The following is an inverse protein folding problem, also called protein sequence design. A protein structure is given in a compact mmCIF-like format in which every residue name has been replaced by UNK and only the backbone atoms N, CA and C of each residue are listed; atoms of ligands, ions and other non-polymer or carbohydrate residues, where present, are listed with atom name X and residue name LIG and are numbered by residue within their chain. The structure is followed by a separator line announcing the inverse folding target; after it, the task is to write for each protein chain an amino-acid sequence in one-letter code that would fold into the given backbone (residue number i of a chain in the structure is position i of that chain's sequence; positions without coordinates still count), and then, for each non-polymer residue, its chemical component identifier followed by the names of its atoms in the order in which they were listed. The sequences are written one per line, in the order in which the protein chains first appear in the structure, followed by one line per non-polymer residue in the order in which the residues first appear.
data_IF_509780975955
#
_entry.id   IF_509780975955
#
_cell.length_a   1.000
_cell.length_b   1.000
_cell.length_c   1.000
_cell.angle_alpha   90.00
_cell.angle_beta   90.00
_cell.angle_gamma   90.00
#
_symmetry.space_group_name_H-M   'P 1'
#
loop_
_entity.id
_entity.type
_entity.pdbx_description
1 polymer ?
#
# COMPACT_ATOMS: atom_id res chain seq x y z
N UNK A 1 69.23 -37.14 20.45
CA UNK A 1 69.22 -36.00 21.48
C UNK A 1 68.94 -34.27 20.16
N UNK A 2 68.51 -33.58 21.20
CA UNK A 2 68.70 -32.08 21.12
C UNK A 2 67.34 -31.70 19.54
N UNK A 3 66.03 -31.87 19.86
CA UNK A 3 65.43 -30.21 19.82
C UNK A 3 66.17 -29.15 18.66
N UNK A 4 65.39 -28.65 18.17
CA UNK A 4 64.78 -27.40 18.04
C UNK A 4 63.31 -27.21 16.69
N UNK A 5 62.31 -26.23 17.10
CA UNK A 5 61.35 -25.75 16.44
C UNK A 5 61.88 -25.03 15.65
N UNK A 6 60.72 -24.73 14.73
CA UNK A 6 60.89 -23.71 14.10
C UNK A 6 58.74 -23.86 13.18
N UNK A 7 57.75 -23.55 14.07
CA UNK A 7 56.57 -22.62 13.39
C UNK A 7 57.04 -21.88 12.34
N UNK A 8 56.39 -21.68 10.78
CA UNK A 8 55.95 -21.33 9.85
C UNK A 8 54.75 -20.86 10.34
N UNK A 9 53.94 -20.19 10.69
CA UNK A 9 52.37 -20.12 10.43
C UNK A 9 52.40 -18.64 9.36
N UNK A 10 52.07 -19.67 8.40
CA UNK A 10 51.64 -18.76 6.81
C UNK A 10 50.18 -18.07 7.34
N UNK A 11 50.97 -16.84 7.57
CA UNK A 11 49.73 -15.82 7.76
C UNK A 11 48.87 -15.39 6.22
N UNK A 12 48.41 -16.05 5.93
CA UNK A 12 47.09 -16.15 4.40
C UNK A 12 46.36 -14.42 4.87
N UNK A 13 47.30 -13.19 5.05
CA UNK A 13 46.76 -11.84 4.57
C UNK A 13 45.62 -11.68 3.50
N UNK A 14 44.59 -12.48 3.42
CA UNK A 14 43.75 -11.76 2.52
C UNK A 14 43.79 -10.33 2.85
N UNK A 15 44.06 -9.97 1.97
CA UNK A 15 43.87 -8.72 1.50
C UNK A 15 42.60 -8.47 0.34
N UNK A 16 41.55 -8.59 0.92
CA UNK A 16 40.22 -7.97 0.91
C UNK A 16 40.23 -6.80 1.32
N UNK A 17 40.51 -6.09 0.63
CA UNK A 17 40.27 -4.41 0.95
C UNK A 17 38.44 -4.38 0.48
N UNK A 18 38.13 -4.18 1.49
CA UNK A 18 36.43 -3.84 0.61
C UNK A 18 36.84 -2.39 -0.33
N UNK A 19 36.26 -2.41 -1.51
CA UNK A 19 36.62 -1.26 -2.23
C UNK A 19 35.88 -0.06 -1.17
N UNK A 20 36.42 0.96 -0.97
CA UNK A 20 35.92 1.93 -0.78
C UNK A 20 35.13 2.60 -1.85
N UNK A 21 33.89 2.25 -1.97
CA UNK A 21 32.93 3.06 -2.67
C UNK A 21 33.02 4.23 -2.04
N UNK A 22 34.08 5.41 -2.93
CA UNK A 22 33.85 6.27 -2.15
C UNK A 22 32.06 6.79 -2.65
N UNK A 23 31.16 7.44 -1.74
CA UNK A 23 30.13 7.78 -1.83
C UNK A 23 29.58 9.20 -2.82
N UNK A 24 29.00 7.99 -3.77
CA UNK A 24 28.33 9.15 -5.24
C UNK A 24 27.94 10.35 -4.13
N UNK A 25 28.21 11.42 -4.56
CA UNK A 25 27.12 12.25 -4.19
C UNK A 25 25.84 12.01 -3.97
N UNK A 26 25.42 12.16 -3.08
CA UNK A 26 23.75 11.75 -2.22
C UNK A 26 22.86 11.19 -3.97
N UNK A 27 23.22 10.33 -4.46
CA UNK A 27 22.73 10.04 -5.88
C UNK A 27 21.21 10.03 -5.46
N UNK A 28 20.32 9.92 -4.29
CA UNK A 28 19.31 9.49 -4.25
C UNK A 28 18.22 11.09 -4.35
N UNK A 29 19.30 11.33 -3.13
CA UNK A 29 19.28 13.29 -3.17
C UNK A 29 18.65 14.23 -4.55
N UNK A 30 19.81 14.02 -5.22
CA UNK A 30 19.79 14.26 -7.15
C UNK A 30 18.52 13.86 -7.28
N UNK A 31 18.78 12.76 -7.94
CA UNK A 31 17.66 12.12 -8.71
C UNK A 31 16.03 12.74 -8.11
N UNK A 32 16.02 12.59 -6.50
CA UNK A 32 14.64 13.15 -6.05
C UNK A 32 14.03 15.35 -6.54
N UNK A 33 15.34 15.26 -6.20
CA UNK A 33 15.26 16.46 -6.54
C UNK A 33 14.85 17.01 -8.36
N UNK A 34 15.89 16.08 -9.17
CA UNK A 34 15.28 16.21 -10.28
C UNK A 34 13.95 15.62 -11.11
N UNK A 35 13.43 14.70 -10.31
CA UNK A 35 12.26 14.36 -10.50
C UNK A 35 10.75 15.63 -9.82
N UNK A 36 11.44 16.31 -9.00
CA UNK A 36 10.46 17.49 -8.59
C UNK A 36 10.66 18.90 -9.42
N UNK A 37 11.64 18.98 -10.05
CA UNK A 37 12.17 20.06 -10.84
C UNK A 37 11.07 19.80 -12.19
N UNK A 38 11.25 18.87 -12.36
CA UNK A 38 10.56 18.45 -13.30
C UNK A 38 9.19 18.40 -13.23
N UNK A 39 8.66 17.35 -12.18
CA UNK A 39 7.26 17.76 -11.79
C UNK A 39 6.55 19.41 -11.98
N UNK A 40 7.18 19.71 -10.97
CA UNK A 40 7.43 21.37 -11.11
C UNK A 40 6.83 22.15 -12.36
N UNK A 41 7.92 21.99 -13.25
CA UNK A 41 8.01 22.56 -14.62
C UNK A 41 6.50 22.03 -15.81
N UNK A 42 6.49 20.48 -15.60
CA UNK A 42 4.89 20.02 -16.17
C UNK A 42 4.38 20.03 -15.78
N UNK A 43 3.67 20.48 -14.67
CA UNK A 43 2.38 20.64 -14.14
C UNK A 43 2.44 22.07 -13.76
N UNK A 44 3.41 23.06 -14.15
CA UNK A 44 3.29 24.11 -13.73
C UNK A 44 2.74 24.36 -11.91
N UNK A 45 3.45 24.01 -10.95
CA UNK A 45 3.06 24.21 -9.57
C UNK A 45 4.35 24.77 -8.88
N UNK A 46 4.44 25.81 -8.44
CA UNK A 46 5.17 26.09 -6.91
C UNK A 46 5.49 25.15 -5.83
N UNK A 47 6.75 25.70 -5.39
CA UNK A 47 6.72 24.49 -4.47
C UNK A 47 6.21 25.08 -2.55
N UNK A 48 5.45 24.11 -2.09
CA UNK A 48 3.89 24.29 -1.34
C UNK A 48 2.85 23.79 -1.16
N UNK A 49 2.41 23.78 -2.71
CA UNK A 49 1.28 23.73 -3.22
C UNK A 49 0.64 22.77 -2.66
N UNK A 50 -0.78 22.97 -1.84
CA UNK A 50 -1.51 21.66 -1.44
C UNK A 50 -2.46 21.14 -2.34
N UNK A 51 -2.11 21.44 -3.63
CA UNK A 51 -3.13 20.71 -4.70
C UNK A 51 -2.32 19.49 -5.03
N UNK A 52 -1.15 19.12 -4.79
CA UNK A 52 -0.06 18.60 -5.85
C UNK A 52 0.27 17.03 -4.85
N UNK A 53 0.10 16.08 -5.38
CA UNK A 53 0.58 14.88 -4.57
C UNK A 53 1.55 14.33 -4.92
N UNK A 54 2.26 13.78 -4.41
CA UNK A 54 4.05 13.23 -4.58
C UNK A 54 3.80 11.59 -4.52
N UNK A 55 3.61 11.36 -5.45
CA UNK A 55 3.68 8.90 -5.00
C UNK A 55 5.45 9.09 -5.51
N UNK A 56 6.07 8.01 -4.79
CA UNK A 56 6.97 7.74 -5.03
C UNK A 56 7.30 6.24 -4.82
N UNK A 57 7.92 4.97 -5.48
CA UNK A 57 8.81 3.85 -4.50
C UNK A 57 10.19 4.27 -3.81
N UNK A 58 10.59 5.75 -3.93
CA UNK A 58 11.89 6.09 -3.27
C UNK A 58 11.38 5.64 -1.64
N UNK A 59 13.25 4.67 -1.07
CA UNK A 59 13.43 4.08 0.07
C UNK A 59 12.78 2.90 0.02
N UNK A 60 11.98 2.21 -0.97
CA UNK A 60 12.02 0.77 -1.26
C UNK A 60 13.03 0.38 -2.34
N UNK A 61 13.10 0.91 -3.53
CA UNK A 61 14.04 0.97 -4.56
C UNK A 61 15.16 0.89 -4.55
N UNK A 62 16.17 -0.21 -4.68
CA UNK A 62 17.50 -0.03 -4.79
C UNK A 62 18.62 0.12 -5.98
N UNK A 63 19.49 1.30 -5.79
CA UNK A 63 20.01 1.95 -7.17
C UNK A 63 21.38 1.40 -6.42
N UNK A 64 22.37 0.33 -7.28
CA UNK A 64 24.16 0.33 -6.96
C UNK A 64 24.04 0.14 -5.69
N UNK A 65 22.83 -1.26 -5.42
CA UNK A 65 23.13 -1.54 -4.20
C UNK A 65 22.84 -0.20 -2.33
N UNK A 66 22.48 0.52 -2.80
CA UNK A 66 21.99 1.74 -1.64
C UNK A 66 20.37 1.96 -1.81
N UNK A 67 20.20 2.20 -0.60
CA UNK A 67 18.61 2.51 -0.60
C UNK A 67 18.29 4.07 -1.10
N UNK A 68 16.71 4.28 -1.41
CA UNK A 68 16.87 5.59 -2.42
C UNK A 68 16.07 6.85 -1.20
N UNK A 69 15.91 6.44 -0.10
CA UNK A 69 14.86 7.18 0.83
C UNK A 69 15.52 9.27 0.98
N UNK A 70 16.65 9.24 0.13
CA UNK A 70 17.40 10.31 -0.03
C UNK A 70 16.37 11.00 -0.79
N UNK A 71 15.95 10.76 -1.67
CA UNK A 71 15.14 10.96 -2.95
C UNK A 71 13.93 11.55 -2.45
N UNK A 72 13.20 11.74 -0.98
CA UNK A 72 12.26 12.07 -0.59
C UNK A 72 12.79 13.06 -0.20
N UNK A 73 13.96 13.53 0.64
CA UNK A 73 14.60 14.75 1.01
C UNK A 73 14.75 15.77 -0.21
N UNK A 74 15.12 15.08 -1.42
CA UNK A 74 15.31 16.06 -2.80
C UNK A 74 13.87 16.59 -3.15
N UNK A 75 12.79 15.58 -3.18
CA UNK A 75 11.57 16.19 -3.60
C UNK A 75 11.25 17.06 -2.01
N UNK A 76 11.66 17.15 -1.40
CA UNK A 76 11.16 17.73 -0.32
C UNK A 76 11.21 19.35 -0.33
N UNK A 77 12.89 19.53 -0.41
CA UNK A 77 13.53 20.69 -0.35
C UNK A 77 13.13 21.41 -1.69
N UNK A 78 12.83 20.74 -2.75
CA UNK A 78 12.57 21.35 -3.93
C UNK A 78 11.10 21.53 -4.34
N UNK A 79 10.07 20.80 -3.86
CA UNK A 79 8.54 20.89 -4.43
C UNK A 79 7.67 21.60 -3.13
N UNK A 80 8.38 21.07 -2.13
CA UNK A 80 8.00 21.97 -0.52
C UNK A 80 6.79 20.53 -0.31
N UNK A 81 6.71 18.94 -1.02
CA UNK A 81 5.85 18.95 -0.42
C UNK A 81 6.31 17.60 -0.02
N UNK A 82 5.45 17.00 1.16
CA UNK A 82 6.13 16.10 2.28
C UNK A 82 5.06 15.27 3.23
N UNK A 83 5.55 14.31 3.69
CA UNK A 83 4.82 13.22 4.18
C UNK A 83 3.71 13.58 4.99
N UNK A 84 4.13 14.95 5.84
CA UNK A 84 3.72 15.80 7.31
C UNK A 84 2.70 16.60 7.08
N UNK A 85 2.76 17.05 5.51
CA UNK A 85 1.57 17.83 5.09
C UNK A 85 0.36 16.39 4.32
N UNK A 86 0.52 15.65 4.14
CA UNK A 86 -0.29 14.48 3.47
C UNK A 86 -0.26 14.70 1.76
N UNK A 87 0.84 15.48 1.36
CA UNK A 87 0.76 15.20 0.07
C UNK A 87 2.50 14.95 -0.37
N UNK A 88 3.18 13.70 0.27
CA UNK A 88 4.02 12.79 -0.28
C UNK A 88 3.64 11.44 0.40
N UNK A 89 3.56 10.83 -0.62
CA UNK A 89 3.82 9.35 -0.13
C UNK A 89 4.50 8.33 -0.45
N UNK A 90 5.30 7.64 0.33
CA UNK A 90 5.98 6.44 -0.21
C UNK A 90 4.77 5.34 -0.23
N UNK A 91 5.12 4.53 -2.12
CA UNK A 91 4.49 3.65 -2.49
C UNK A 91 5.15 2.45 -2.30
N UNK A 92 4.47 1.12 -1.33
CA UNK A 92 5.38 -0.06 -1.54
C UNK A 92 5.55 -0.66 -2.73
N UNK A 93 6.80 -1.13 -2.85
CA UNK A 93 7.23 -2.03 -4.10
C UNK A 93 8.03 -2.75 -3.39
N UNK A 94 8.86 -3.83 -4.35
CA UNK A 94 9.85 -4.57 -4.32
C UNK A 94 11.43 -3.93 -4.52
N UNK A 95 12.41 -4.02 -3.75
CA UNK A 95 13.55 -3.17 -4.32
C UNK A 95 14.16 -3.86 -5.49
N UNK A 96 14.37 -4.63 -6.21
CA UNK A 96 14.37 -4.63 -7.38
C UNK A 96 14.03 -4.00 -8.51
N UNK A 97 12.67 -3.50 -8.19
CA UNK A 97 11.75 -2.59 -8.90
C UNK A 97 12.48 -1.19 -9.70
N UNK A 98 12.44 -0.43 -10.83
CA UNK A 98 12.74 0.68 -10.93
C UNK A 98 12.07 1.60 -10.08
N UNK A 99 13.13 2.83 -9.96
CA UNK A 99 12.89 4.28 -8.80
C UNK A 99 11.68 4.77 -9.55
N UNK A 100 10.79 5.30 -9.16
CA UNK A 100 10.06 5.90 -10.15
C UNK A 100 9.21 7.27 -9.09
N UNK A 101 8.78 7.95 -10.08
CA UNK A 101 8.26 9.38 -9.29
C UNK A 101 7.32 9.76 -10.02
N UNK A 102 5.84 10.31 -9.21
CA UNK A 102 4.82 10.88 -9.93
C UNK A 102 4.35 11.61 -9.23
N UNK A 103 3.52 12.84 -10.01
CA UNK A 103 3.09 14.37 -8.83
C UNK A 103 1.92 14.10 -9.90
N UNK A 104 0.47 14.58 -9.47
CA UNK A 104 -0.61 14.68 -9.65
C UNK A 104 -1.00 16.55 -9.12
N UNK A 105 -2.01 16.97 -10.02
CA UNK A 105 -2.25 18.16 -9.63
C UNK A 105 -4.20 18.09 -9.46
N UNK A 106 -4.56 17.90 -8.62
CA UNK A 106 -6.04 17.86 -8.32
C UNK A 106 -7.18 18.46 -8.89
N UNK A 107 -5.93 20.19 -8.64
CA UNK A 107 -7.65 21.24 -9.79
C UNK A 107 -7.29 20.71 -11.35
N UNK A 108 -6.41 20.37 -11.48
CA UNK A 108 -6.10 20.38 -13.40
C UNK A 108 -6.38 19.12 -14.13
N UNK A 109 -6.53 18.11 -12.88
CA UNK A 109 -6.81 16.12 -13.08
C UNK A 109 -5.52 15.90 -14.10
N UNK A 110 -4.09 16.52 -14.03
CA UNK A 110 -3.06 16.31 -14.77
C UNK A 110 -2.29 15.37 -13.78
N UNK A 111 -1.42 14.76 -13.98
CA UNK A 111 -0.24 14.01 -13.62
C UNK A 111 1.09 13.63 -14.27
N UNK A 112 2.19 13.67 -14.16
CA UNK A 112 3.63 13.58 -14.60
C UNK A 112 3.85 12.26 -13.85
N UNK A 113 4.88 11.69 -14.58
CA UNK A 113 5.06 10.18 -14.25
C UNK A 113 6.94 10.26 -15.12
N UNK A 114 7.68 9.63 -13.94
CA UNK A 114 9.01 9.69 -14.26
C UNK A 114 9.59 8.00 -13.80
N UNK A 115 9.62 7.24 -14.68
CA UNK A 115 10.94 6.30 -14.37
C UNK A 115 12.45 6.52 -15.06
N UNK A 116 13.43 6.02 -13.56
CA UNK A 116 14.52 6.21 -13.83
C UNK A 116 14.84 5.67 -15.34
N UNK A 117 16.21 6.49 -15.62
CA UNK A 117 16.94 5.56 -16.37
C UNK A 117 18.37 5.20 -16.06
N UNK A 118 18.24 3.70 -16.36
CA UNK A 118 19.54 2.86 -15.77
C UNK A 118 20.79 3.42 -15.96
N UNK A 119 20.66 3.55 -17.43
CA UNK A 119 22.06 4.69 -18.05
C UNK A 119 22.43 6.06 -17.12
N UNK A 120 21.44 6.54 -16.39
CA UNK A 120 21.84 8.11 -15.47
C UNK A 120 22.54 7.22 -13.88
N UNK A 121 22.30 6.40 -13.64
CA UNK A 121 22.92 6.38 -12.43
C UNK A 121 24.28 5.35 -12.92
N UNK A 122 24.45 4.64 -14.41
CA UNK A 122 25.77 4.50 -14.32
C UNK A 122 26.88 5.58 -14.88
N UNK A 123 26.23 6.72 -15.03
CA UNK A 123 27.24 8.11 -15.29
C UNK A 123 28.17 8.63 -13.63
N UNK A 124 29.16 9.21 -14.53
CA UNK A 124 29.97 10.04 -13.30
C UNK A 124 29.06 10.83 -12.61
N UNK A 125 29.39 11.47 -11.13
CA UNK A 125 28.71 12.78 -10.75
C UNK A 125 28.78 13.75 -11.63
N UNK A 126 30.08 14.43 -12.57
CA UNK A 126 30.20 15.21 -13.25
C UNK A 126 28.99 15.09 -14.42
N UNK A 127 29.23 14.01 -14.84
CA UNK A 127 27.98 13.15 -16.22
C UNK A 127 26.68 13.92 -16.30
N UNK A 128 26.36 13.47 -14.65
CA UNK A 128 24.89 13.42 -14.30
C UNK A 128 24.67 15.30 -14.21
N UNK A 129 25.57 15.70 -13.32
CA UNK A 129 25.42 17.36 -13.18
C UNK A 129 25.25 17.99 -14.46
N UNK A 130 25.46 17.61 -15.47
CA UNK A 130 26.07 18.25 -16.50
C UNK A 130 24.16 17.64 -17.39
N UNK A 131 24.05 16.73 -17.42
CA UNK A 131 22.69 16.32 -17.80
C UNK A 131 21.46 16.84 -17.63
N UNK A 132 20.48 17.45 -18.48
CA UNK A 132 19.30 17.94 -18.14
C UNK A 132 18.41 17.34 -17.11
N UNK A 133 17.13 17.53 -16.42
CA UNK A 133 16.84 17.01 -15.11
C UNK A 133 15.92 16.10 -15.85
N UNK A 134 15.06 16.34 -16.75
CA UNK A 134 14.58 15.31 -17.67
C UNK A 134 14.92 13.97 -18.02
N UNK A 135 16.07 14.28 -18.76
CA UNK A 135 17.64 13.20 -19.51
C UNK A 135 17.50 12.18 -17.80
N UNK A 136 17.11 12.54 -16.73
CA UNK A 136 17.37 11.37 -15.94
C UNK A 136 16.68 9.99 -16.07
N UNK A 137 15.45 10.44 -16.76
CA UNK A 137 14.57 9.63 -17.02
C UNK A 137 14.47 9.13 -17.80
N UNK A 138 13.83 7.46 -18.46
CA UNK A 138 13.82 6.69 -19.14
C UNK A 138 12.80 6.82 -19.79
N UNK A 139 11.57 7.22 -18.97
CA UNK A 139 10.41 7.94 -19.23
C UNK A 139 10.07 8.85 -18.76
N UNK A 140 9.34 9.85 -19.27
CA UNK A 140 8.69 11.45 -18.64
C UNK A 140 7.09 11.12 -19.17
N UNK A 141 6.11 11.22 -18.83
CA UNK A 141 5.00 11.58 -19.16
C UNK A 141 4.33 13.10 -18.59
N UNK A 142 3.14 13.06 -19.35
CA UNK A 142 2.17 13.90 -18.78
C UNK A 142 0.73 13.70 -19.11
N UNK A 143 -0.05 13.02 -18.58
CA UNK A 143 -1.27 12.67 -18.82
C UNK A 143 -2.32 13.28 -18.04
N UNK A 144 -3.94 13.31 -18.23
CA UNK A 144 -4.91 13.61 -17.59
C UNK A 144 -5.18 11.72 -16.56
N UNK A 145 -5.56 12.10 -15.74
CA UNK A 145 -5.77 10.46 -14.84
C UNK A 145 -6.90 11.07 -14.06
N UNK A 146 -7.20 12.09 -13.60
CA UNK A 146 -8.57 12.38 -13.41
C UNK A 146 -9.87 11.42 -13.72
N UNK A 147 -10.38 10.87 -12.61
CA UNK A 147 -11.39 9.70 -13.46
C UNK A 147 -12.58 9.76 -14.17
N UNK A 148 -13.09 11.00 -13.75
CA UNK A 148 -14.15 11.36 -14.38
C UNK A 148 -13.96 11.58 -15.86
N UNK A 149 -12.65 13.11 -16.03
CA UNK A 149 -12.44 12.74 -17.26
C UNK A 149 -12.10 11.59 -18.10
N UNK A 150 -11.29 10.64 -17.98
CA UNK A 150 -11.12 9.64 -18.31
C UNK A 150 -12.16 9.03 -18.47
N UNK A 151 -13.11 8.73 -17.61
CA UNK A 151 -14.58 8.30 -18.09
C UNK A 151 -14.98 9.09 -19.46
N UNK A 152 -14.82 9.74 -19.46
CA UNK A 152 -15.93 11.60 -20.17
C UNK A 152 -15.10 10.86 -21.33
N UNK A 153 -13.51 10.32 -21.44
CA UNK A 153 -12.99 10.23 -22.88
C UNK A 153 -12.49 8.96 -22.58
N UNK A 154 -12.75 7.19 -22.85
CA UNK A 154 -12.30 5.98 -22.69
C UNK A 154 -11.49 6.00 -23.73
N UNK A 155 -11.85 6.69 -24.79
CA UNK A 155 -10.45 6.51 -25.65
C UNK A 155 -8.85 6.78 -25.34
N UNK A 156 -8.66 7.72 -25.00
CA UNK A 156 -7.48 8.50 -24.24
C UNK A 156 -6.93 7.54 -22.79
N UNK A 157 -8.06 7.26 -21.69
CA UNK A 157 -7.37 6.18 -20.70
C UNK A 157 -7.05 4.57 -21.52
N UNK A 158 -8.00 4.41 -22.56
CA UNK A 158 -7.46 3.04 -23.55
C UNK A 158 -5.72 2.84 -24.23
N UNK A 159 -5.74 4.43 -24.25
CA UNK A 159 -4.38 4.66 -24.67
C UNK A 159 -3.36 4.55 -23.33
N UNK A 160 -3.67 5.33 -22.55
CA UNK A 160 -2.90 5.62 -21.26
C UNK A 160 -2.57 4.08 -20.61
N UNK A 161 -3.42 2.93 -20.46
CA UNK A 161 -3.16 1.46 -19.84
C UNK A 161 -2.66 0.98 -21.33
N UNK A 162 -3.04 0.58 -22.32
CA UNK A 162 -2.43 0.19 -23.38
C UNK A 162 -1.17 0.30 -23.73
N UNK A 163 -0.29 1.29 -23.54
CA UNK A 163 0.83 2.07 -23.88
C UNK A 163 1.62 2.35 -21.94
N UNK A 164 1.19 2.05 -21.12
CA UNK A 164 1.85 1.81 -19.87
C UNK A 164 2.08 3.39 -19.70
N UNK A 165 1.44 4.30 -20.17
CA UNK A 165 1.97 5.43 -19.93
C UNK A 165 2.58 6.17 -18.10
N UNK A 166 2.42 5.20 -17.35
CA UNK A 166 2.71 5.20 -15.92
C UNK A 166 3.67 4.00 -15.67
N UNK A 167 4.15 3.60 -16.21
CA UNK A 167 5.03 2.33 -16.25
C UNK A 167 4.46 1.06 -15.99
N UNK A 168 3.49 0.66 -16.14
CA UNK A 168 2.94 -0.20 -15.35
C UNK A 168 1.72 -0.06 -14.52
N UNK A 169 2.36 0.87 -13.79
CA UNK A 169 1.03 1.32 -12.47
C UNK A 169 -0.05 2.12 -12.54
N UNK A 170 -0.84 1.92 -14.49
CA UNK A 170 -1.49 2.81 -13.82
C UNK A 170 -2.49 2.66 -13.10
N UNK A 171 -2.87 1.13 -12.48
CA UNK A 171 -4.08 1.36 -11.96
C UNK A 171 -4.05 1.43 -10.56
N UNK A 172 -2.81 1.34 -10.22
CA UNK A 172 -1.95 2.19 -8.63
C UNK A 172 -2.38 3.51 -8.31
N UNK A 173 -1.50 4.10 -9.62
CA UNK A 173 -1.18 5.96 -9.32
C UNK A 173 -3.12 6.21 -9.73
N UNK A 174 -3.64 5.67 -10.69
CA UNK A 174 -4.86 6.59 -10.76
C UNK A 174 -5.78 6.27 -9.47
N UNK A 175 -5.87 5.33 -9.01
CA UNK A 175 -6.55 5.06 -7.88
C UNK A 175 -5.96 5.88 -6.63
N UNK A 176 -4.52 5.44 -6.31
CA UNK A 176 -4.25 6.42 -5.62
C UNK A 176 -4.29 7.83 -5.38
N UNK A 177 -3.67 8.54 -6.54
CA UNK A 177 -4.62 9.92 -6.47
C UNK A 177 -5.47 10.59 -6.54
N UNK A 178 -6.98 9.57 -7.14
CA UNK A 178 -7.78 9.86 -7.29
C UNK A 178 -9.10 10.09 -5.62
N UNK A 179 -8.06 8.95 -4.97
CA UNK A 179 -8.81 8.78 -3.51
C UNK A 179 -8.12 10.13 -2.93
N UNK A 180 -7.05 10.34 -2.84
CA UNK A 180 -6.36 11.50 -2.36
C UNK A 180 -7.05 12.70 -2.28
N UNK A 181 -7.24 12.74 -4.26
CA UNK A 181 -8.57 14.19 -4.05
C UNK A 181 -9.74 14.07 -3.73
N UNK A 182 -10.40 13.25 -3.54
CA UNK A 182 -11.68 12.75 -3.08
C UNK A 182 -11.52 12.94 -1.33
N UNK A 183 -10.87 13.09 -0.43
CA UNK A 183 -10.19 13.75 0.88
C UNK A 183 -10.22 12.49 1.08
N UNK A 184 -8.87 11.35 0.65
CA UNK A 184 -8.81 10.24 1.96
C UNK A 184 -8.11 10.37 3.02
N UNK A 185 -8.33 10.23 3.94
CA UNK A 185 -7.59 10.54 5.22
C UNK A 185 -6.05 9.80 5.26
N UNK A 186 -5.17 10.60 6.03
CA UNK A 186 -3.94 10.18 5.68
C UNK A 186 -3.29 8.63 6.59
N UNK A 187 -4.11 8.49 7.26
CA UNK A 187 -3.94 6.89 7.76
C UNK A 187 -4.18 5.70 6.49
N UNK A 188 -5.51 5.93 5.79
CA UNK A 188 -5.94 5.30 4.85
C UNK A 188 -5.08 5.11 3.86
N UNK A 189 -4.58 6.81 3.39
CA UNK A 189 -3.26 6.75 1.95
C UNK A 189 -2.06 5.78 2.18
N UNK A 190 -1.82 5.85 3.71
CA UNK A 190 -0.86 4.93 4.08
C UNK A 190 -1.00 3.71 4.32
N UNK A 191 -2.34 3.25 4.31
CA UNK A 191 -2.93 1.92 4.32
C UNK A 191 -2.86 1.31 2.73
N UNK A 192 -3.17 2.07 1.67
CA UNK A 192 -3.32 1.76 0.46
C UNK A 192 -1.75 1.76 -0.08
N UNK A 193 -1.36 2.77 0.30
CA UNK A 193 0.43 2.86 -0.08
C UNK A 193 1.38 1.63 0.14
N UNK A 194 0.88 1.16 1.52
CA UNK A 194 1.54 -0.51 1.88
C UNK A 194 0.84 -1.10 1.13
N UNK A 195 -0.03 -1.33 0.32
CA UNK A 195 -1.04 -2.33 0.04
C UNK A 195 -0.70 -2.36 -2.03
N UNK A 196 0.10 -1.35 -1.99
CA UNK A 196 0.77 -0.82 -3.23
C UNK A 196 0.04 -0.22 -4.49
N UNK A 197 -1.64 -0.40 -3.99
CA UNK A 197 -2.52 0.11 -5.02
C UNK A 197 -3.49 0.05 -4.06
N UNK A 198 -5.00 0.96 -4.72
CA UNK A 198 -6.21 0.79 -4.21
C UNK A 198 -6.97 0.02 -5.10
N UNK A 199 -7.59 -0.82 -4.23
CA UNK A 199 -8.34 -1.89 -4.46
C UNK A 199 -9.86 -1.94 -3.63
N UNK A 200 -11.19 -2.55 -3.89
CA UNK A 200 -12.28 -2.82 -2.93
C UNK A 200 -11.94 -3.56 -1.74
N UNK A 201 -10.96 -4.42 -1.60
CA UNK A 201 -10.46 -5.22 -0.34
C UNK A 201 -9.89 -4.20 0.34
N UNK A 202 -9.16 -3.07 -0.28
CA UNK A 202 -8.29 -2.35 1.00
C UNK A 202 -9.34 -1.09 1.25
N UNK A 203 -10.48 -0.66 0.38
CA UNK A 203 -11.61 0.02 1.13
C UNK A 203 -12.39 -0.82 1.89
N UNK A 204 -12.75 -1.56 1.79
CA UNK A 204 -13.70 -2.70 2.86
C UNK A 204 -12.96 -3.09 3.98
N UNK A 205 -11.39 -2.81 3.82
CA UNK A 205 -10.77 -3.44 5.22
C UNK A 205 -10.72 -1.98 6.06
N UNK A 206 -10.68 -1.11 5.29
CA UNK A 206 -11.13 0.25 6.28
C UNK A 206 -12.51 0.69 6.83
N UNK A 207 -13.43 0.28 5.53
CA UNK A 207 -14.78 0.23 6.41
C UNK A 207 -15.05 -0.90 7.61
N UNK A 208 -14.36 -2.05 7.35
CA UNK A 208 -14.07 -2.79 8.74
C UNK A 208 -13.74 -2.37 10.00
N UNK A 209 -12.63 -1.78 9.64
CA UNK A 209 -11.66 -0.63 10.77
C UNK A 209 -12.66 0.07 11.58
N UNK A 210 -13.28 1.08 10.95
CA UNK A 210 -14.89 2.13 11.62
C UNK A 210 -15.47 1.24 11.84
N UNK A 211 -16.40 0.09 11.26
CA UNK A 211 -17.08 -0.63 12.22
C UNK A 211 -16.70 -1.25 13.11
N UNK A 212 -15.51 -1.88 13.50
CA UNK A 212 -15.02 -2.71 14.77
C UNK A 212 -14.70 -1.15 15.58
N UNK A 213 -14.10 -0.42 15.58
CA UNK A 213 -13.54 0.38 16.10
C UNK A 213 -15.00 1.29 17.09
N UNK A 214 -16.22 1.27 16.19
CA UNK A 214 -17.39 1.97 16.56
C UNK A 214 -17.96 0.70 17.61
N UNK A 215 -18.38 -0.31 17.38
CA UNK A 215 -19.03 -1.56 17.78
C UNK A 215 -18.20 -2.45 19.10
N UNK A 216 -16.52 -2.37 18.88
CA UNK A 216 -15.99 -3.17 19.49
C UNK A 216 -14.64 -2.57 19.70
N UNK A 217 -14.88 -1.20 20.37
CA UNK A 217 -13.46 -0.26 21.30
C UNK A 217 -12.58 -0.90 21.43
N UNK A 218 -11.36 -0.73 21.50
CA UNK A 218 -10.23 -0.91 22.52
C UNK A 218 -11.01 0.12 23.25
N UNK A 219 -11.08 -0.16 24.89
CA UNK A 219 -10.92 0.69 25.92
C UNK A 219 -9.91 0.63 27.11
N UNK A 220 -8.78 0.40 27.21
CA UNK A 220 -7.91 0.12 27.72
C UNK A 220 -5.91 0.05 27.15
N UNK A 221 -5.37 0.26 27.73
CA UNK A 221 -3.83 -0.11 26.93
C UNK A 221 -3.82 -1.74 27.15
N UNK A 222 -4.40 -2.11 27.88
CA UNK A 222 -4.13 -4.05 27.85
C UNK A 222 -4.73 -4.83 26.87
N UNK A 223 -5.43 -3.71 25.97
CA UNK A 223 -6.88 -4.60 24.70
C UNK A 223 -5.86 -4.11 23.44
N UNK A 224 -5.89 -5.40 22.49
CA UNK A 224 -5.27 -5.11 21.14
C UNK A 224 -6.60 -5.94 20.31
N UNK A 225 -6.27 -5.28 19.05
CA UNK A 225 -6.89 -6.15 18.08
C UNK A 225 -6.55 -7.79 17.44
N UNK A 226 -7.12 -8.86 17.57
CA UNK A 226 -6.63 -10.45 17.19
C UNK A 226 -7.78 -10.29 16.21
N UNK A 227 -6.74 -10.16 14.46
CA UNK A 227 -7.93 -10.54 13.74
C UNK A 227 -7.06 -12.21 13.04
N UNK A 228 -8.40 -12.95 12.61
CA UNK A 228 -8.62 -13.94 12.21
C UNK A 228 -8.99 -13.91 10.63
N UNK A 229 -8.00 -13.42 9.53
CA UNK A 229 -8.05 -13.55 8.15
C UNK A 229 -8.76 -14.47 7.80
N UNK A 230 -9.86 -15.16 7.65
CA UNK A 230 -10.68 -16.17 7.10
C UNK A 230 -12.14 -15.91 6.65
N UNK A 231 -12.38 -15.41 4.81
CA UNK A 231 -11.14 -15.86 4.13
C UNK A 231 -10.72 -14.50 4.24
N UNK A 232 -9.15 -14.64 4.01
CA UNK A 232 -8.13 -13.57 4.24
C UNK A 232 -8.22 -12.83 2.57
N UNK A 233 -8.36 -11.31 2.21
CA UNK A 233 -8.03 -10.73 1.05
C UNK A 233 -7.44 -9.29 1.53
N UNK A 234 -7.26 -8.19 0.59
CA UNK A 234 -6.62 -6.91 0.95
C UNK A 234 -6.75 -6.21 1.71
N UNK A 235 -8.11 -6.52 3.03
CA UNK A 235 -8.04 -5.98 3.79
C UNK A 235 -7.43 -6.09 5.00
N UNK A 236 -6.56 -7.25 4.96
CA UNK A 236 -6.01 -7.41 6.40
C UNK A 236 -4.31 -6.55 6.03
N UNK A 237 -3.90 -6.06 4.76
CA UNK A 237 -2.92 -5.19 4.89
C UNK A 237 -3.16 -3.67 5.61
N UNK A 238 -4.83 -3.62 5.83
CA UNK A 238 -5.42 -2.59 6.17
C UNK A 238 -5.08 -2.46 7.88
N UNK A 239 -5.40 -3.50 7.79
CA UNK A 239 -5.11 -4.23 9.47
C UNK A 239 -4.17 -3.73 10.40
N UNK A 240 -2.53 -4.45 9.49
CA UNK A 240 -1.71 -4.04 9.34
C UNK A 240 -1.05 -2.71 10.28
N UNK A 241 -1.33 -1.52 9.18
CA UNK A 241 -1.21 -0.24 9.57
C UNK A 241 -1.69 0.49 10.56
N UNK A 242 -3.11 -0.07 10.69
CA UNK A 242 -3.89 0.51 11.46
C UNK A 242 -4.10 0.32 12.81
N UNK A 243 -3.80 -1.04 13.07
CA UNK A 243 -4.11 -1.95 14.33
C UNK A 243 -3.16 -2.50 14.84
N UNK A 244 -2.35 -2.56 14.52
CA UNK A 244 -0.70 -3.14 14.33
C UNK A 244 -0.50 -4.56 14.60
N UNK A 245 -1.85 -4.79 13.39
CA UNK A 245 -2.06 -6.07 13.41
C UNK A 245 -1.43 -7.18 13.03
N UNK A 246 -0.19 -7.44 13.05
CA UNK A 246 0.33 -8.39 12.21
C UNK A 246 1.25 -9.93 12.54
N UNK A 247 1.03 -10.89 11.58
CA UNK A 247 1.47 -12.18 11.40
C UNK A 247 2.61 -12.33 12.67
N UNK A 248 3.72 -11.44 12.47
CA UNK A 248 4.89 -11.75 13.20
C UNK A 248 4.50 -11.27 14.73
N UNK A 249 3.76 -10.32 14.84
CA UNK A 249 2.85 -9.67 16.55
C UNK A 249 2.57 -10.96 16.82
N UNK A 250 1.73 -12.12 16.20
CA UNK A 250 0.84 -12.53 16.83
C UNK A 250 -0.86 -11.85 17.00
N UNK A 251 -0.57 -10.16 16.24
CA UNK A 251 -1.83 -9.72 16.37
C UNK A 251 -2.89 -10.37 14.93
N UNK A 252 -2.51 -11.06 14.03
CA UNK A 252 -3.13 -11.62 12.71
C UNK A 252 -3.10 -13.20 12.58
N UNK A 253 -3.89 -13.71 12.05
CA UNK A 253 -3.56 -15.15 11.31
C UNK A 253 -4.76 -15.32 10.48
N UNK A 254 -3.78 -15.25 9.24
CA UNK A 254 -4.27 -15.24 7.92
C UNK A 254 -4.85 -16.92 7.61
N UNK A 255 -5.88 -17.58 7.17
CA UNK A 255 -6.28 -18.63 6.89
C UNK A 255 -7.31 -18.68 5.52
N UNK A 256 -6.78 -19.76 4.54
CA UNK A 256 -8.00 -19.54 3.87
C UNK A 256 -8.69 -20.71 4.60
N UNK A 257 -10.66 -19.99 3.84
CA UNK A 257 -11.52 -20.83 4.05
C UNK A 257 -11.78 -21.45 2.57
N UNK A 258 -12.32 -22.78 2.80
CA UNK A 258 -12.85 -23.50 1.68
C UNK A 258 -13.71 -23.17 1.07
N UNK A 259 -14.47 -23.00 -0.41
CA UNK A 259 -15.29 -22.47 -1.06
C UNK A 259 -16.86 -23.21 -0.72
N UNK A 260 -16.60 -24.22 -0.01
CA UNK A 260 -18.24 -24.91 0.49
C UNK A 260 -18.27 -24.13 1.89
N UNK A 261 -17.47 -23.96 2.27
CA UNK A 261 -17.76 -23.78 3.98
C UNK A 261 -17.98 -21.99 3.37
N UNK A 262 -17.39 -21.20 2.67
CA UNK A 262 -17.90 -20.04 2.33
C UNK A 262 -18.89 -20.01 1.98
N UNK A 263 -19.25 -20.59 0.84
CA UNK A 263 -20.81 -20.77 0.41
C UNK A 263 -21.81 -21.10 1.48
N UNK A 264 -21.31 -22.30 2.32
CA UNK A 264 -22.51 -22.66 4.02
C UNK A 264 -23.05 -21.50 4.56
N UNK A 265 -21.71 -20.24 4.55
CA UNK A 265 -21.84 -19.25 5.67
C UNK A 265 -22.54 -18.25 4.46
N UNK A 266 -22.32 -17.66 3.48
CA UNK A 266 -23.21 -16.71 2.67
C UNK A 266 -24.52 -17.53 2.32
N UNK A 267 -24.84 -18.55 2.51
CA UNK A 267 -26.20 -19.37 2.67
C UNK A 267 -27.36 -18.64 3.61
N UNK A 268 -26.20 -19.17 5.01
CA UNK A 268 -26.46 -18.85 6.29
C UNK A 268 -27.32 -18.06 6.65
N UNK A 269 -26.22 -16.51 6.40
CA UNK A 269 -26.28 -15.75 6.82
C UNK A 269 -26.71 -14.30 5.89
N UNK A 270 -26.91 -14.50 4.48
CA UNK A 270 -26.97 -14.37 3.95
C UNK A 270 -26.24 -12.75 3.27
N UNK A 271 -24.73 -13.17 3.35
CA UNK A 271 -23.74 -12.13 3.07
C UNK A 271 -22.52 -13.28 3.09
N UNK A 272 -21.32 -12.43 2.62
CA UNK A 272 -20.01 -13.02 2.33
C UNK A 272 -19.46 -12.88 3.80
N UNK A 273 -19.33 -13.88 4.25
CA UNK A 273 -18.23 -13.94 5.64
C UNK A 273 -16.83 -13.07 5.28
N UNK A 274 -16.51 -12.43 6.41
CA UNK A 274 -15.27 -11.26 5.82
C UNK A 274 -14.15 -11.22 7.50
N UNK A 275 -13.96 -12.32 7.73
CA UNK A 275 -13.30 -12.31 8.82
C UNK A 275 -14.10 -12.62 10.05
N UNK A 276 -12.85 -12.42 11.49
CA UNK A 276 -13.14 -12.73 12.69
C UNK A 276 -12.28 -11.78 13.43
N UNK A 277 -12.91 -10.80 13.69
CA UNK A 277 -11.75 -9.79 14.39
C UNK A 277 -12.33 -9.64 16.41
N UNK A 278 -11.18 -9.90 16.69
CA UNK A 278 -11.40 -10.61 18.35
C UNK A 278 -10.43 -9.30 19.19
N UNK A 279 -11.02 -8.33 20.37
CA UNK A 279 -10.58 -7.55 21.23
C UNK A 279 -10.41 -8.28 22.09
N UNK A 280 -8.61 -8.53 22.16
CA UNK A 280 -8.39 -9.49 23.37
C UNK A 280 -7.87 -8.47 24.45
N UNK A 281 -7.75 -9.06 25.49
CA UNK A 281 -7.03 -8.35 26.96
C UNK A 281 -6.20 -9.49 27.36
N UNK A 282 -5.01 -8.73 26.95
CA UNK A 282 -3.72 -10.41 27.81
C UNK A 282 -3.22 -10.24 28.96
N UNK A 283 -4.03 -9.17 29.96
CA UNK A 283 -3.65 -9.60 31.42
C UNK A 283 -5.16 -10.75 31.76
N UNK A 284 -6.44 -10.75 31.35
CA UNK A 284 -7.29 -11.28 31.34
C UNK A 284 -7.38 -12.86 31.15
N UNK A 285 -6.75 -12.64 30.25
CA UNK A 285 -6.64 -14.04 28.79
C UNK A 285 -8.23 -13.85 28.10
N UNK A 286 -9.00 -13.24 27.75
CA UNK A 286 -9.97 -13.31 27.61
C UNK A 286 -9.97 -12.10 26.68
N UNK A 287 -11.44 -12.32 25.78
CA UNK A 287 -11.85 -11.42 24.96
C UNK A 287 -12.96 -11.11 24.32
N UNK A 288 -13.53 -10.66 23.65
CA UNK A 288 -14.91 -10.26 22.43
C UNK A 288 -14.55 -10.37 21.11
N UNK A 289 -15.23 -11.11 20.33
CA UNK A 289 -15.17 -10.85 18.95
C UNK A 289 -16.19 -10.83 18.33
N UNK A 290 -16.34 -10.48 17.01
CA UNK A 290 -17.14 -10.29 16.08
C UNK A 290 -17.02 -10.92 15.08
N UNK A 291 -17.62 -12.38 14.65
CA UNK A 291 -17.61 -12.74 13.11
C UNK A 291 -18.03 -11.67 12.16
N UNK A 292 -18.13 -11.25 10.75
CA UNK A 292 -18.43 -10.24 10.37
C UNK A 292 -18.46 -10.94 8.80
N UNK A 293 -20.06 -9.85 8.17
CA UNK A 293 -19.69 -10.32 6.54
C UNK A 293 -19.67 -8.88 5.95
N UNK A 294 -19.32 -8.58 4.78
CA UNK A 294 -19.33 -8.02 3.94
C UNK A 294 -20.30 -8.27 2.25
N UNK A 295 -21.10 -7.23 2.56
CA UNK A 295 -21.39 -6.92 1.04
C UNK A 295 -21.01 -6.36 -0.05
N UNK A 296 -20.04 -7.23 -0.69
CA UNK A 296 -19.77 -6.27 -2.22
C UNK A 296 -20.68 -6.33 -3.10
N UNK A 297 -22.34 -6.99 -3.22
CA UNK A 297 -22.97 -6.95 -4.38
C UNK A 297 -23.56 -5.72 -3.95
N UNK A 298 -24.12 -5.57 -3.24
CA UNK A 298 -24.88 -4.19 -3.08
C UNK A 298 -23.91 -2.99 -2.79
N UNK A 299 -22.43 -3.25 -2.60
CA UNK A 299 -21.92 -2.31 -2.93
C UNK A 299 -21.37 -1.66 -4.67
N UNK A 300 -21.36 -3.22 -5.25
CA UNK A 300 -21.47 -2.76 -6.47
C UNK A 300 -22.34 -2.18 -7.56
N UNK A 301 -23.87 -2.36 -6.97
CA UNK A 301 -24.57 -1.91 -7.43
C UNK A 301 -25.11 -0.66 -6.68
N UNK A 302 -25.00 -0.26 -5.84
CA UNK A 302 -24.82 1.01 -5.28
C UNK A 302 -24.04 1.97 -6.15
N UNK A 303 -23.01 1.36 -6.58
CA UNK A 303 -21.84 2.33 -7.32
C UNK A 303 -21.87 1.93 -8.59
N UNK A 304 -23.10 1.18 -9.43
CA UNK A 304 -23.61 1.58 -10.84
C UNK A 304 -22.26 0.17 -11.35
N UNK A 305 -20.81 -0.77 -10.77
CA UNK A 305 -20.11 -0.84 -11.33
C UNK A 305 -20.79 -2.73 -11.54
N UNK A 306 -22.03 -3.02 -11.08
CA UNK A 306 -22.05 -4.62 -11.11
C UNK A 306 -22.08 -5.26 -12.71
N UNK A 307 -22.71 -4.52 -13.26
CA UNK A 307 -23.14 -4.76 -14.87
C UNK A 307 -22.49 -3.84 -15.80
N UNK A 308 -21.09 -3.51 -15.62
CA UNK A 308 -20.11 -2.59 -16.04
C UNK A 308 -20.21 -3.25 -17.39
N UNK A 309 -20.10 -1.51 -18.51
CA UNK A 309 -19.84 -1.98 -20.08
C UNK A 309 -19.12 -1.19 -20.20
N UNK A 310 -18.57 -0.52 -19.86
CA UNK A 310 -17.79 0.44 -20.13
C UNK A 310 -15.89 -0.04 -20.06
N UNK A 311 -15.29 0.84 -20.28
CA UNK A 311 -13.67 0.35 -20.23
C UNK A 311 -13.41 -0.87 -19.20
N UNK A 312 -12.63 -1.58 -19.28
CA UNK A 312 -12.20 -2.45 -18.69
C UNK A 312 -10.92 -2.37 -17.54
N UNK A 313 -10.69 -1.50 -17.70
CA UNK A 313 -9.60 -0.82 -16.69
C UNK A 313 -10.19 0.43 -15.68
N UNK A 314 -11.82 0.45 -15.69
CA UNK A 314 -12.31 1.62 -15.15
C UNK A 314 -13.19 0.62 -14.07
N UNK A 315 -14.01 -0.11 -13.86
CA UNK A 315 -14.81 -0.33 -12.94
C UNK A 315 -14.03 -0.97 -11.58
N UNK A 316 -13.36 -1.22 -11.36
CA UNK A 316 -12.43 -1.18 -9.94
C UNK A 316 -12.25 0.37 -9.21
N UNK A 317 -11.40 1.04 -10.29
CA UNK A 317 -11.10 2.28 -9.73
C UNK A 317 -12.79 3.34 -9.35
N UNK A 318 -13.54 3.27 -9.83
CA UNK A 318 -14.79 3.64 -9.83
C UNK A 318 -15.46 3.35 -8.93
N UNK A 319 -15.14 1.82 -8.38
CA UNK A 319 -15.57 1.30 -6.74
C UNK A 319 -15.08 1.98 -6.22
N UNK A 320 -13.40 1.87 -6.02
CA UNK A 320 -12.67 2.25 -5.13
C UNK A 320 -12.64 3.50 -4.41
N UNK A 321 -13.36 4.98 -5.31
CA UNK A 321 -13.66 6.43 -5.14
C UNK A 321 -15.11 6.06 -4.51
N UNK A 322 -15.80 5.90 -5.34
CA UNK A 322 -17.48 5.24 -5.01
C UNK A 322 -17.62 4.49 -4.05
N UNK A 323 -16.84 3.71 -3.23
CA UNK A 323 -16.83 3.04 -1.53
C UNK A 323 -16.93 4.30 -0.58
N UNK A 324 -15.97 5.63 -1.02
CA UNK A 324 -15.35 6.22 0.00
C UNK A 324 -16.52 7.12 0.68
N UNK A 325 -17.98 7.86 -0.20
CA UNK A 325 -18.73 7.81 1.00
C UNK A 325 -19.32 6.47 2.03
N UNK A 326 -18.96 5.37 1.87
CA UNK A 326 -19.90 4.56 2.84
C UNK A 326 -18.51 4.06 3.76
N UNK A 327 -18.10 5.16 4.33
CA UNK A 327 -16.62 4.63 4.71
C UNK A 327 -17.53 5.15 6.55
N UNK A 328 -18.22 6.36 6.86
CA UNK A 328 -18.56 7.05 7.75
C UNK A 328 -20.17 5.62 7.69
N UNK A 329 -20.35 5.37 7.15
CA UNK A 329 -21.52 4.75 7.21
C UNK A 329 -21.41 2.81 7.11
N UNK A 330 -19.80 2.15 7.68
CA UNK A 330 -19.83 1.16 7.18
C UNK A 330 -20.88 -0.46 7.63
N UNK A 331 -21.95 0.22 8.31
CA UNK A 331 -23.42 -0.64 8.43
C UNK A 331 -24.22 -0.75 7.11
N UNK A 332 -24.03 -0.59 6.32
CA UNK A 332 -24.73 0.03 4.57
C UNK A 332 -24.20 -1.54 4.15
N UNK A 333 -22.90 -2.34 4.23
CA UNK A 333 -21.72 -2.78 3.88
C UNK A 333 -21.27 -4.07 4.97
N UNK A 334 -21.63 -3.52 6.09
CA UNK A 334 -21.07 -4.77 7.05
C UNK A 334 -21.86 -5.50 7.85
N UNK A 335 -22.64 -6.65 7.91
CA UNK A 335 -23.18 -7.28 9.05
C UNK A 335 -22.06 -8.04 10.22
N UNK A 336 -22.59 -7.84 11.84
CA UNK A 336 -22.26 -9.00 12.66
C UNK A 336 -23.14 -10.78 12.04
N UNK A 337 -22.08 -11.16 11.99
CA UNK A 337 -22.86 -12.78 11.37
C UNK A 337 -23.08 -13.40 13.02
N UNK A 338 -21.95 -13.05 14.34
CA UNK A 338 -22.23 -13.68 15.42
C UNK A 338 -21.14 -12.59 16.01
N UNK A 339 -21.36 -12.35 17.90
CA UNK A 339 -20.58 -12.03 18.68
C UNK A 339 -20.62 -13.34 19.36
N UNK A 340 -19.59 -13.33 19.94
CA UNK A 340 -18.75 -14.53 21.14
C UNK A 340 -17.47 -13.91 22.08
N UNK A 341 -17.99 -14.34 23.18
CA UNK A 341 -17.16 -14.44 24.65
C UNK A 341 -15.93 -15.22 23.88
N UNK A 342 -14.44 -15.03 24.15
CA UNK A 342 -13.16 -15.93 23.74
C UNK A 342 -12.34 -15.84 25.22
N UNK A 343 -12.00 -16.82 25.65
CA UNK A 343 -10.63 -17.15 26.02
C UNK A 343 -9.59 -17.82 25.63
N UNK A 344 -8.63 -17.90 26.30
CA UNK A 344 -7.15 -18.75 25.95
C UNK A 344 -7.17 -19.82 25.09
N UNK A 345 -7.78 -20.62 25.47
CA UNK A 345 -7.82 -21.95 24.73
C UNK A 345 -8.66 -21.91 23.60
N UNK A 346 -9.87 -21.14 23.75
CA UNK A 346 -10.06 -20.88 22.31
C UNK A 346 -9.91 -20.35 21.14
N UNK A 347 -9.20 -18.87 21.42
CA UNK A 347 -8.47 -18.19 20.83
C UNK A 347 -7.28 -19.23 20.21
N UNK A 348 -6.64 -19.75 21.11
CA UNK A 348 -5.68 -21.15 20.23
C UNK A 348 -5.69 -21.67 19.25
N UNK A 349 -6.97 -22.32 19.88
CA UNK A 349 -7.34 -22.95 18.59
C UNK A 349 -8.22 -22.36 17.24
N UNK A 350 -8.50 -21.16 17.37
CA UNK A 350 -9.31 -20.16 16.44
C UNK A 350 -7.66 -20.16 15.47
N UNK A 351 -6.50 -19.50 16.18
CA UNK A 351 -5.49 -19.23 15.49
C UNK A 351 -4.70 -20.92 15.02
N UNK A 352 -4.92 -21.64 15.43
CA UNK A 352 -4.28 -23.08 14.93
C UNK A 352 -4.12 -23.43 13.95
N UNK A 353 -3.23 -23.32 12.66
CA UNK A 353 -3.49 -23.72 11.55
C UNK A 353 -3.52 -24.84 11.44
N UNK A 354 -5.01 -25.57 10.48
CA UNK A 354 -5.82 -26.80 10.23
C UNK A 354 -6.84 -26.54 10.95
N UNK A 355 -7.32 -25.50 11.85
CA UNK A 355 -8.85 -25.28 12.05
C UNK A 355 -9.31 -24.82 11.58
N UNK A 356 -10.42 -24.83 11.49
CA UNK A 356 -11.55 -23.68 10.59
C UNK A 356 -12.23 -22.88 11.74
N UNK A 357 -11.97 -21.81 12.32
CA UNK A 357 -12.19 -20.82 13.22
C UNK A 357 -14.01 -20.92 13.29
N UNK A 358 -14.79 -20.93 12.43
CA UNK A 358 -16.19 -20.93 12.09
C UNK A 358 -16.76 -22.13 12.42
N UNK A 359 -16.05 -23.10 12.18
CA UNK A 359 -16.49 -24.76 13.11
C UNK A 359 -16.25 -24.52 14.90
N UNK A 360 -15.23 -23.95 15.23
CA UNK A 360 -14.98 -23.74 16.55
C UNK A 360 -15.82 -22.77 16.68
N UNK A 361 -16.20 -21.70 16.32
CA UNK A 361 -17.82 -21.24 17.09
C UNK A 361 -19.02 -21.40 17.08
N UNK A 362 -18.90 -22.99 16.05
CA UNK A 362 -20.17 -23.57 15.91
C UNK A 362 -21.00 -22.88 14.59
N UNK A 363 -20.62 -21.81 13.63
CA UNK A 363 -20.97 -21.21 12.96
C UNK A 363 -21.18 -22.20 11.23
N UNK A 364 -20.35 -23.36 11.37
CA UNK A 364 -20.49 -23.85 10.38
C UNK A 364 -20.90 -25.64 10.79
#
# INVERSE_FOLDING_TARGET
MKRIASLIILAICCNFLPGLVLADSDLGYDLGSRAAAVGMDLLKFNAGDENILALTNAGHAIIKGETTERALSGITDVSGLRTGDGNLFQVNRPDWKPLWFYFFNKETGLATYMELDTATYAMSEEERAALPADKAFSQVSLIMVDLDTMLARPVDGNVTFAKKKLGGNEFSLIGLSNVWAAGASYDFMNAAAFHDHLCPGVTSGYMIIKYVEKNLPITNGSETYVDIGSPNWCKEDAFQMFWDSTPGKNGMFVMALSPEDEEALKKKYGIRPAGIIIRWNDISKTGKGLALGFDFDTMSEEIGVANWTGPSWAPKLVQDIGMMPYVDKPESAIKTLKEFPVDEATLTKMKTAGNNPYKILGML
#
